data_IF_910153315215
#
_entry.id   IF_910153315215
#
_cell.length_a   1.000
_cell.length_b   1.000
_cell.length_c   1.000
_cell.angle_alpha   90.00
_cell.angle_beta   90.00
_cell.angle_gamma   90.00
#
_symmetry.space_group_name_H-M   'P 1'
#
loop_
_entity.id
_entity.type
_entity.pdbx_description
1 polymer ?
#
# COMPACT_ATOMS: atom_id res chain seq x y z
N UNK A 1 -23.75 -3.31 -8.16
CA UNK A 1 -22.18 -2.76 -7.76
C UNK A 1 -20.90 -3.81 -8.81
N UNK A 2 -20.24 -2.54 -9.16
CA UNK A 2 -19.08 -3.28 -10.35
C UNK A 2 -17.60 -3.57 -9.48
N UNK A 3 -16.96 -4.47 -10.26
CA UNK A 3 -15.76 -4.54 -9.79
C UNK A 3 -14.70 -4.49 -10.71
N UNK A 4 -13.58 -4.05 -10.81
CA UNK A 4 -12.54 -3.90 -12.17
C UNK A 4 -11.66 -5.30 -11.58
N UNK A 5 -11.67 -6.40 -12.08
CA UNK A 5 -10.88 -7.32 -11.55
C UNK A 5 -9.45 -7.25 -12.69
N UNK A 6 -8.65 -7.80 -11.97
CA UNK A 6 -7.22 -8.21 -12.58
C UNK A 6 -6.25 -9.22 -12.07
N UNK A 7 -5.90 -10.31 -12.67
CA UNK A 7 -5.37 -11.62 -12.37
C UNK A 7 -5.93 -11.72 -11.08
N UNK A 8 -7.56 -12.08 -10.64
CA UNK A 8 -8.34 -12.19 -9.42
C UNK A 8 -8.11 -11.32 -8.50
N UNK A 9 -7.52 -10.18 -8.47
CA UNK A 9 -7.02 -8.82 -7.48
C UNK A 9 -8.40 -7.91 -7.66
N UNK A 10 -8.79 -7.72 -7.06
CA UNK A 10 -9.92 -5.98 -7.13
C UNK A 10 -8.97 -4.86 -7.18
N UNK A 11 -9.00 -4.38 -8.01
CA UNK A 11 -8.41 -3.25 -8.19
C UNK A 11 -9.12 -1.80 -8.16
N UNK A 12 -10.76 -2.05 -8.66
CA UNK A 12 -11.78 -1.25 -8.19
C UNK A 12 -13.24 -1.41 -7.94
N UNK A 13 -13.67 -0.75 -7.02
CA UNK A 13 -14.90 -0.73 -7.17
C UNK A 13 -15.87 0.60 -7.24
N UNK A 14 -17.11 0.21 -7.39
CA UNK A 14 -18.11 1.62 -7.52
C UNK A 14 -19.38 0.94 -7.69
N UNK A 15 -20.55 1.76 -7.30
CA UNK A 15 -21.89 1.60 -8.04
C UNK A 15 -21.73 1.73 -9.18
N UNK A 16 -21.35 2.11 -10.12
CA UNK A 16 -21.65 2.63 -11.41
C UNK A 16 -20.41 1.81 -11.89
N UNK A 17 -20.56 1.37 -13.19
CA UNK A 17 -19.43 0.85 -13.79
C UNK A 17 -18.45 1.64 -14.55
N UNK A 18 -18.79 3.25 -14.93
CA UNK A 18 -17.77 3.92 -15.71
C UNK A 18 -16.91 4.41 -14.54
N UNK A 19 -17.40 4.30 -13.17
CA UNK A 19 -16.41 4.40 -12.16
C UNK A 19 -15.64 3.66 -11.70
N UNK A 20 -16.18 2.76 -12.12
CA UNK A 20 -15.51 1.53 -11.55
C UNK A 20 -14.25 1.46 -12.81
N UNK A 21 -14.76 1.69 -13.66
CA UNK A 21 -13.56 1.50 -15.12
C UNK A 21 -12.60 3.02 -14.79
N UNK A 22 -12.92 4.10 -14.47
CA UNK A 22 -12.15 5.33 -14.17
C UNK A 22 -11.14 4.76 -13.09
N UNK A 23 -11.61 4.29 -11.39
CA UNK A 23 -10.63 3.96 -10.62
C UNK A 23 -9.86 3.01 -11.09
N UNK A 24 -10.13 2.08 -11.44
CA UNK A 24 -9.37 0.87 -12.38
C UNK A 24 -7.91 1.53 -13.21
N UNK A 25 -8.21 2.89 -13.88
CA UNK A 25 -7.47 3.05 -14.71
C UNK A 25 -6.70 4.39 -14.00
N UNK A 26 -6.61 4.31 -12.51
CA UNK A 26 -5.96 5.11 -12.06
C UNK A 26 -6.00 6.39 -12.25
N UNK A 27 -7.16 6.99 -13.36
CA UNK A 27 -7.19 8.59 -13.63
C UNK A 27 -7.15 9.76 -12.61
N UNK A 28 -6.69 10.82 -12.90
CA UNK A 28 -6.32 11.48 -11.78
C UNK A 28 -8.00 12.67 -12.47
N UNK A 29 -8.20 13.23 -11.20
CA UNK A 29 -9.47 14.49 -11.30
C UNK A 29 -9.01 15.47 -12.55
N UNK A 30 -7.80 16.05 -13.00
CA UNK A 30 -7.62 16.47 -14.42
C UNK A 30 -8.08 15.96 -15.98
N UNK A 31 -7.71 14.93 -15.48
CA UNK A 31 -7.83 13.84 -16.59
C UNK A 31 -9.35 13.36 -16.66
N UNK A 32 -9.88 13.24 -15.54
CA UNK A 32 -11.45 12.69 -15.33
C UNK A 32 -12.19 14.25 -15.69
N UNK A 33 -12.03 15.29 -15.63
CA UNK A 33 -12.03 16.14 -16.04
C UNK A 33 -12.18 16.69 -17.32
N UNK A 34 -11.41 16.88 -17.90
CA UNK A 34 -10.75 16.36 -19.60
C UNK A 34 -11.97 15.79 -20.14
N UNK A 35 -12.30 14.71 -19.69
CA UNK A 35 -12.86 13.58 -20.54
C UNK A 35 -14.59 13.51 -20.29
N UNK A 36 -14.98 14.41 -18.92
CA UNK A 36 -16.28 14.82 -18.76
C UNK A 36 -16.50 16.06 -19.75
N UNK A 37 -15.88 16.78 -20.46
CA UNK A 37 -16.12 17.66 -20.91
C UNK A 37 -15.57 17.67 -22.53
N UNK A 38 -15.21 15.99 -23.27
CA UNK A 38 -15.37 15.46 -23.99
C UNK A 38 -16.69 15.13 -24.43
N UNK A 39 -17.44 14.71 -23.46
CA UNK A 39 -18.89 13.92 -23.58
C UNK A 39 -20.13 15.15 -23.51
N UNK A 40 -20.87 15.46 -24.71
CA UNK A 40 -21.69 16.10 -25.00
C UNK A 40 -22.59 15.99 -23.99
N UNK A 41 -23.17 14.66 -23.77
CA UNK A 41 -24.81 13.88 -23.24
C UNK A 41 -24.58 12.75 -23.04
N UNK A 42 -24.99 12.41 -22.24
CA UNK A 42 -24.98 10.77 -21.82
C UNK A 42 -24.62 10.23 -21.07
N UNK A 43 -24.34 9.01 -20.68
CA UNK A 43 -23.06 7.78 -19.89
C UNK A 43 -21.82 7.86 -21.07
N UNK A 44 -21.33 8.51 -20.46
CA UNK A 44 -19.45 7.84 -21.07
C UNK A 44 -19.50 6.88 -21.80
N UNK A 45 -19.30 7.03 -23.32
CA UNK A 45 -19.59 5.16 -23.92
C UNK A 45 -18.06 4.41 -23.60
N UNK A 46 -18.64 3.12 -23.37
CA UNK A 46 -18.05 2.07 -22.90
C UNK A 46 -16.71 2.02 -23.78
N UNK A 47 -16.96 2.61 -25.20
CA UNK A 47 -15.78 2.27 -25.84
C UNK A 47 -14.63 2.92 -25.93
N UNK A 48 -14.54 3.89 -24.88
CA UNK A 48 -13.11 4.71 -24.38
C UNK A 48 -12.28 4.01 -24.00
N UNK A 49 -12.66 2.61 -23.65
CA UNK A 49 -11.92 1.92 -22.45
C UNK A 49 -11.26 0.74 -23.54
N UNK A 50 -11.12 1.00 -24.65
CA UNK A 50 -10.20 0.30 -25.40
C UNK A 50 -8.77 -0.47 -24.77
N UNK A 51 -8.23 -1.36 -24.78
CA UNK A 51 -6.84 -1.71 -24.10
C UNK A 51 -6.47 -1.93 -22.53
N UNK A 52 -8.01 -2.19 -22.00
CA UNK A 52 -8.36 -2.47 -20.35
C UNK A 52 -7.41 -3.74 -20.28
N UNK A 53 -6.93 -3.87 -19.31
CA UNK A 53 -6.15 -5.55 -18.82
C UNK A 53 -7.08 -5.82 -17.89
N UNK A 54 -7.95 -5.34 -17.35
CA UNK A 54 -8.87 -6.05 -16.23
C UNK A 54 -10.27 -6.46 -16.88
N UNK A 55 -10.77 -7.95 -16.11
CA UNK A 55 -12.26 -7.75 -16.49
C UNK A 55 -13.53 -6.93 -15.33
N UNK A 56 -14.32 -6.65 -16.16
CA UNK A 56 -15.64 -5.72 -14.91
C UNK A 56 -16.52 -6.81 -14.91
N UNK A 57 -16.82 -7.04 -13.81
CA UNK A 57 -17.69 -7.68 -13.47
C UNK A 57 -19.12 -6.69 -12.08
N UNK A 58 -20.32 -6.95 -12.55
CA UNK A 58 -21.06 -6.95 -11.62
C UNK A 58 -21.61 -7.64 -10.92
N UNK A 59 -22.27 -7.58 -9.72
CA UNK A 59 -22.41 -8.31 -8.53
C UNK A 59 -23.46 -7.66 -7.67
N UNK A 60 -24.37 -8.35 -7.33
CA UNK A 60 -25.60 -7.68 -6.20
C UNK A 60 -24.50 -8.05 -4.56
N UNK A 61 -23.32 -8.77 -4.64
CA UNK A 61 -23.01 -8.97 -3.55
C UNK A 61 -22.71 -8.17 -2.72
N UNK A 62 -23.08 -7.64 -1.36
CA UNK A 62 -22.80 -6.56 -0.63
C UNK A 62 -21.17 -6.77 -0.06
N UNK A 63 -20.23 -6.10 -0.46
CA UNK A 63 -19.14 -6.26 0.29
C UNK A 63 -19.12 -5.94 1.72
N UNK A 64 -18.62 -6.99 2.19
CA UNK A 64 -18.62 -6.85 3.83
C UNK A 64 -17.47 -7.42 4.23
N UNK A 65 -16.86 -6.88 5.18
CA UNK A 65 -15.37 -7.04 5.78
C UNK A 65 -15.14 -6.70 7.19
N UNK A 66 -15.03 -7.95 8.11
CA UNK A 66 -14.58 -7.73 9.52
C UNK A 66 -13.35 -7.53 9.62
N UNK A 67 -13.20 -6.30 9.94
CA UNK A 67 -12.32 -5.14 10.80
C UNK A 67 -11.79 -5.89 11.68
N UNK A 68 -10.44 -5.58 12.09
CA UNK A 68 -9.66 -6.00 13.23
C UNK A 68 -10.39 -6.08 14.77
N UNK A 69 -11.75 -5.37 14.98
CA UNK A 69 -12.56 -5.54 16.06
C UNK A 69 -13.39 -6.21 15.96
N UNK A 70 -13.58 -7.12 15.09
CA UNK A 70 -14.75 -8.24 14.43
C UNK A 70 -16.09 -7.36 13.94
N UNK A 71 -16.19 -6.10 13.70
CA UNK A 71 -17.11 -5.65 13.50
C UNK A 71 -17.30 -6.19 11.63
N UNK A 72 -18.55 -6.44 11.43
CA UNK A 72 -18.96 -6.60 10.15
C UNK A 72 -18.92 -4.93 9.47
N UNK A 73 -18.53 -4.72 8.43
CA UNK A 73 -18.34 -3.21 7.94
C UNK A 73 -18.92 -3.52 6.02
N UNK A 74 -20.18 -3.43 5.67
CA UNK A 74 -20.83 -3.12 4.45
C UNK A 74 -20.25 -2.11 4.16
N UNK A 75 -19.91 -2.05 2.79
CA UNK A 75 -19.63 -0.75 1.34
C UNK A 75 -20.64 0.49 1.74
N UNK A 76 -22.15 0.40 1.78
CA UNK A 76 -22.45 1.08 2.04
C UNK A 76 -21.96 1.95 3.30
N UNK A 77 -21.94 1.35 4.68
CA UNK A 77 -21.54 2.12 5.86
C UNK A 77 -20.24 3.05 6.09
N UNK A 78 -19.31 2.51 5.17
CA UNK A 78 -18.12 3.17 4.94
C UNK A 78 -17.59 3.82 3.50
N UNK A 79 -18.72 3.98 2.46
CA UNK A 79 -18.26 4.67 1.64
C UNK A 79 -17.09 4.11 0.86
N UNK A 80 -16.56 3.39 1.40
CA UNK A 80 -14.97 3.40 1.26
C UNK A 80 -14.03 2.32 1.68
N UNK A 81 -14.96 1.24 2.02
CA UNK A 81 -14.09 -0.41 2.38
C UNK A 81 -13.04 -0.81 2.16
N UNK A 82 -13.21 -0.42 0.85
CA UNK A 82 -12.25 -1.03 -0.17
C UNK A 82 -10.70 0.18 -0.01
N UNK A 83 -10.93 1.25 0.46
CA UNK A 83 -9.99 1.86 -0.03
C UNK A 83 -9.28 2.50 1.31
N UNK A 84 -9.91 2.59 2.52
CA UNK A 84 -9.67 3.35 3.61
C UNK A 84 -9.30 2.22 5.03
N UNK A 85 -9.64 1.32 5.08
CA UNK A 85 -9.54 -0.25 6.13
C UNK A 85 -8.47 -0.70 5.98
N UNK A 86 -7.63 -0.08 6.59
CA UNK A 86 -6.08 -0.35 6.18
C UNK A 86 -5.64 -1.24 5.23
N UNK A 87 -5.49 -0.34 3.87
CA UNK A 87 -5.18 -0.56 2.74
C UNK A 87 -5.96 -2.08 2.38
N UNK A 88 -6.67 -2.18 3.00
CA UNK A 88 -7.98 -3.10 2.61
C UNK A 88 -8.45 -4.19 1.49
N UNK A 89 -8.41 -3.06 0.61
CA UNK A 89 -8.99 -3.94 -0.82
C UNK A 89 -7.65 -4.73 -1.45
N UNK A 90 -6.50 -4.64 -1.31
CA UNK A 90 -5.31 -5.57 -1.44
C UNK A 90 -5.52 -6.85 -0.66
N UNK A 91 -6.69 -7.06 0.34
CA UNK A 91 -6.58 -8.02 1.28
C UNK A 91 -8.09 -9.09 0.36
N UNK A 92 -8.78 -8.50 -1.07
CA UNK A 92 -9.68 -9.04 -1.04
C UNK A 92 -9.47 -9.86 -2.37
N UNK A 93 -10.00 -10.62 -3.10
CA UNK A 93 -9.84 -11.35 -4.14
C UNK A 93 -11.30 -11.44 -4.96
N UNK A 94 -11.20 -11.29 -6.00
CA UNK A 94 -12.34 -12.67 -7.02
C UNK A 94 -12.32 -14.22 -7.17
N UNK A 95 -12.65 -14.88 -6.57
CA UNK A 95 -12.59 -16.20 -7.02
C UNK A 95 -13.07 -16.51 -7.87
N UNK A 96 -13.82 -16.63 -8.87
CA UNK A 96 -14.49 -16.32 -9.88
C UNK A 96 -16.23 -16.07 -9.87
N UNK A 97 -17.06 -15.93 -8.90
CA UNK A 97 -18.21 -16.11 -8.24
C UNK A 97 -18.35 -15.10 -7.17
N UNK A 98 -17.43 -14.96 -6.23
CA UNK A 98 -17.67 -14.25 -5.45
C UNK A 98 -16.89 -13.33 -4.71
N UNK A 99 -16.42 -12.48 -4.14
CA UNK A 99 -15.48 -11.64 -2.82
C UNK A 99 -14.99 -12.46 -1.90
N UNK A 100 -13.71 -12.91 -1.59
CA UNK A 100 -13.02 -13.83 -0.68
C UNK A 100 -12.26 -13.28 0.09
N UNK A 101 -11.57 -13.23 1.15
CA UNK A 101 -10.16 -12.74 1.92
C UNK A 101 -8.99 -13.48 0.73
N UNK A 102 -7.92 -12.25 0.71
CA UNK A 102 -6.90 -12.73 0.53
C UNK A 102 -5.62 -13.06 1.80
N UNK A 103 -5.42 -14.01 1.90
CA UNK A 103 -4.61 -14.23 2.97
C UNK A 103 -3.28 -14.22 2.68
N UNK A 104 -2.81 -14.40 1.75
CA UNK A 104 -1.63 -14.22 1.24
C UNK A 104 -1.35 -12.73 1.13
N UNK A 105 -1.67 -11.89 0.51
CA UNK A 105 -1.71 -10.56 0.48
C UNK A 105 -2.07 -10.01 1.50
N UNK A 106 -2.44 -10.26 2.33
CA UNK A 106 -2.54 -9.64 3.71
C UNK A 106 -1.43 -10.03 4.88
N UNK A 107 -0.81 -11.21 4.11
CA UNK A 107 0.74 -11.18 5.06
C UNK A 107 1.75 -10.66 3.98
N UNK A 108 1.48 -10.79 2.87
CA UNK A 108 2.71 -10.07 2.20
C UNK A 108 2.54 -8.05 3.18
N UNK A 109 1.19 -8.08 3.23
CA UNK A 109 1.28 -6.35 3.61
C UNK A 109 1.91 -6.21 5.02
N UNK A 110 1.23 -6.66 5.54
CA UNK A 110 1.82 -7.10 7.41
C UNK A 110 2.97 -7.13 7.07
N UNK A 111 3.70 -7.75 6.68
CA UNK A 111 5.47 -7.98 6.33
C UNK A 111 5.99 -6.74 5.99
N UNK A 112 5.65 -6.34 4.68
CA UNK A 112 6.14 -4.86 4.60
C UNK A 112 5.70 -3.72 5.77
N UNK A 113 4.86 -3.70 6.31
CA UNK A 113 4.61 -2.57 7.69
C UNK A 113 5.52 -3.26 8.47
N UNK A 114 5.90 -4.11 8.74
CA UNK A 114 6.97 -4.46 9.50
C UNK A 114 8.05 -4.04 9.42
N UNK A 115 8.60 -4.24 8.20
CA UNK A 115 9.86 -3.71 7.29
C UNK A 115 10.08 -2.40 7.46
N UNK A 116 8.84 -1.47 7.56
CA UNK A 116 8.51 0.05 7.15
C UNK A 116 9.42 0.30 8.93
N UNK A 117 8.60 0.22 10.02
CA UNK A 117 8.82 0.13 11.02
C UNK A 117 10.49 -0.14 11.28
N UNK A 118 11.06 -0.97 11.16
CA UNK A 118 12.36 -1.74 10.95
C UNK A 118 13.30 -0.76 10.82
N UNK A 119 12.53 -0.03 9.14
CA UNK A 119 13.68 0.96 8.58
C UNK A 119 13.49 2.20 9.74
N UNK A 120 12.55 2.58 9.64
CA UNK A 120 12.01 3.86 10.50
C UNK A 120 12.83 4.00 11.91
N UNK A 121 13.12 2.98 12.16
CA UNK A 121 13.75 2.98 14.04
C UNK A 121 15.54 2.79 13.63
N UNK A 122 15.91 2.02 12.28
CA UNK A 122 17.03 2.51 11.90
C UNK A 122 17.50 3.86 11.63
N UNK A 123 16.54 4.43 11.01
CA UNK A 123 17.02 5.86 10.55
C UNK A 123 17.17 6.71 11.68
N UNK A 124 16.30 6.57 12.53
CA UNK A 124 16.04 7.00 13.86
C UNK A 124 17.64 7.61 14.87
N UNK A 125 18.37 5.54 14.90
CA UNK A 125 19.45 5.33 15.07
C UNK A 125 20.31 5.92 14.69
N UNK A 126 20.47 5.99 13.57
CA UNK A 126 21.45 6.75 12.78
C UNK A 126 21.57 8.19 12.74
N UNK A 127 20.31 8.86 13.05
CA UNK A 127 20.16 10.05 13.13
C UNK A 127 20.65 10.61 14.22
N UNK A 128 20.12 9.68 15.34
CA UNK A 128 20.73 9.87 16.51
C UNK A 128 22.67 9.95 16.66
N UNK A 129 23.41 9.22 15.75
CA UNK A 129 24.73 9.48 15.57
C UNK A 129 25.33 10.47 15.02
N UNK A 130 24.24 11.30 13.88
CA UNK A 130 25.39 12.29 13.02
C UNK A 130 26.23 12.76 13.32
N UNK A 131 26.00 13.46 14.63
CA UNK A 131 26.70 13.95 15.34
C UNK A 131 28.19 13.70 15.77
N UNK A 132 28.86 12.33 14.84
CA UNK A 132 29.75 11.67 15.69
C UNK A 132 30.70 12.13 14.42
N UNK A 133 29.68 12.19 13.22
CA UNK A 133 30.66 12.43 11.71
C UNK A 133 30.53 13.80 11.57
N UNK A 134 29.75 14.93 12.19
CA UNK A 134 30.11 15.87 12.22
C UNK A 134 31.17 16.88 13.06
N UNK A 135 30.90 16.24 14.27
CA UNK A 135 32.44 16.37 15.49
C UNK A 135 33.71 16.29 14.82
N UNK A 136 34.08 14.49 14.22
CA UNK A 136 34.92 14.89 13.30
C UNK A 136 35.91 14.93 12.51
N UNK A 137 34.92 15.40 11.40
CA UNK A 137 35.00 16.86 10.70
C UNK A 137 35.20 18.26 10.82
N UNK A 138 34.78 18.71 12.10
CA UNK A 138 34.87 20.16 12.53
C UNK A 138 36.32 19.71 13.40
N UNK A 139 36.61 18.37 13.61
CA UNK A 139 38.23 18.46 14.68
C UNK A 139 39.07 18.00 13.86
N UNK A 140 38.56 18.00 12.52
CA UNK A 140 39.86 17.57 11.33
C UNK A 140 39.80 16.08 11.55
N UNK A 141 39.39 15.03 12.35
CA UNK A 141 40.05 13.75 12.79
C UNK A 141 39.25 13.10 12.65
N UNK A 142 39.39 11.25 12.67
CA UNK A 142 38.74 10.29 11.83
C UNK A 142 37.58 9.68 12.87
N UNK A 143 36.44 9.55 12.26
CA UNK A 143 35.34 8.68 13.36
C UNK A 143 35.81 7.30 13.34
N UNK A 144 35.84 7.01 14.70
CA UNK A 144 36.74 5.61 15.30
C UNK A 144 35.89 4.30 14.82
N UNK A 145 37.08 3.62 15.00
CA UNK A 145 36.21 1.94 14.06
C UNK A 145 35.30 1.38 14.76
N UNK A 146 35.11 1.88 16.11
CA UNK A 146 33.69 1.02 16.65
C UNK A 146 32.26 1.83 16.21
N UNK A 147 32.67 3.35 15.92
CA UNK A 147 31.37 3.95 15.53
C UNK A 147 31.45 3.70 14.29
N UNK A 148 32.31 3.36 13.18
CA UNK A 148 31.83 2.96 11.74
C UNK A 148 31.13 1.73 11.90
N UNK A 149 31.94 0.71 12.33
CA UNK A 149 30.96 -0.60 12.39
C UNK A 149 29.84 -0.78 12.96
N UNK A 150 29.52 0.23 14.03
CA UNK A 150 28.07 0.48 14.44
C UNK A 150 26.92 0.90 13.67
N UNK A 151 27.47 2.25 12.64
CA UNK A 151 26.67 2.41 11.76
C UNK A 151 26.59 1.87 10.66
N UNK A 152 27.69 1.04 10.36
CA UNK A 152 27.19 0.10 8.66
C UNK A 152 26.67 -0.84 9.38
N UNK A 153 26.55 -1.41 10.45
CA UNK A 153 25.65 -2.68 11.11
C UNK A 153 24.48 -2.18 11.31
N UNK A 154 23.89 -0.92 11.39
CA UNK A 154 22.44 -0.26 11.51
C UNK A 154 22.43 0.18 10.09
N UNK A 155 22.86 0.01 9.06
CA UNK A 155 22.67 0.51 8.02
C UNK A 155 22.16 -1.16 7.11
N UNK A 156 22.51 -2.50 7.41
CA UNK A 156 22.78 -3.47 7.41
C UNK A 156 21.62 -4.35 7.98
N UNK A 157 20.46 -3.77 9.32
CA UNK A 157 19.78 -4.23 10.01
C UNK A 157 18.92 -4.68 8.77
N UNK A 158 18.23 -3.77 7.86
CA UNK A 158 17.25 -4.01 6.82
C UNK A 158 17.24 -5.56 6.27
N UNK A 159 18.46 -6.27 6.20
CA UNK A 159 18.94 -7.27 5.47
C UNK A 159 18.92 -8.45 6.18
N UNK A 160 17.92 -8.49 7.16
CA UNK A 160 17.97 -9.89 8.34
C UNK A 160 16.73 -10.32 7.78
N UNK A 161 16.37 -11.49 8.22
CA UNK A 161 15.30 -12.03 7.30
C UNK A 161 14.12 -12.30 8.18
N UNK A 162 13.99 -11.64 9.32
CA UNK A 162 12.87 -11.73 10.24
C UNK A 162 12.31 -10.29 10.53
N UNK A 163 11.63 -9.37 10.56
CA UNK A 163 11.18 -7.94 10.89
C UNK A 163 11.17 -8.34 12.73
N UNK A 164 10.44 -9.41 13.03
CA UNK A 164 10.11 -9.61 14.52
C UNK A 164 11.16 -9.96 15.37
N UNK A 165 12.56 -10.24 14.82
CA UNK A 165 13.46 -10.94 15.51
C UNK A 165 14.53 -10.31 15.36
N UNK A 166 14.71 -8.45 15.17
CA UNK A 166 15.91 -7.75 14.90
C UNK A 166 16.77 -7.61 15.69
N UNK A 167 18.07 -7.92 15.17
CA UNK A 167 19.10 -8.04 15.89
C UNK A 167 19.65 -6.50 15.99
N UNK A 168 19.33 -5.66 17.19
CA UNK A 168 20.53 -4.58 17.09
C UNK A 168 21.58 -4.63 17.28
N UNK A 169 21.85 -3.62 16.44
CA UNK A 169 23.77 -3.34 17.36
C UNK A 169 24.13 -2.91 18.06
N UNK A 170 25.07 -3.15 19.15
CA UNK A 170 25.18 -2.33 20.71
C UNK A 170 26.24 -0.75 20.32
N UNK A 171 25.06 0.42 20.47
CA UNK A 171 25.75 1.19 20.73
C UNK A 171 27.11 1.70 21.36
N UNK A 172 28.14 2.07 20.75
CA UNK A 172 29.33 2.24 21.29
C UNK A 172 29.56 3.35 22.66
N UNK A 173 30.39 3.40 23.45
CA UNK A 173 30.26 4.04 24.61
C UNK A 173 31.39 5.65 24.25
#
# INVERSE_FOLDING_TARGET
MFLAIKDTKIIAIHETEWQCRRKAKGLTKPEYWKWLESITSGDPPVSDYSGEDYEIVETDELLSYVDSEGRTLTYEQSGHIVSDIDGTHYHLKWNGSKIVKDDDALATYQLAEKWKDVRSQRDRLLNETDWVVTKATETETSVSSAWKSYRQALRDVPSQSDPDNITWPTKPS
#
